data_IF_386520076307
#
_entry.id   IF_386520076307
#
_cell.length_a   1.000
_cell.length_b   1.000
_cell.length_c   1.000
_cell.angle_alpha   90.00
_cell.angle_beta   90.00
_cell.angle_gamma   90.00
#
_symmetry.space_group_name_H-M   'P 1'
#
loop_
_entity.id
_entity.type
_entity.pdbx_description
1 polymer ?
#
# COMPACT_ATOMS: atom_id res chain seq x y z
N UNK A 1 2.83 -14.79 -6.04
CA UNK A 1 2.82 -13.82 -7.52
C UNK A 1 4.41 -13.69 -7.42
N UNK A 2 4.88 -13.11 -8.61
CA UNK A 2 6.10 -12.56 -8.43
C UNK A 2 5.86 -11.01 -9.35
N UNK A 3 6.50 -10.09 -8.40
CA UNK A 3 6.43 -8.53 -8.64
C UNK A 3 7.54 -8.95 -9.91
N UNK A 4 7.78 -8.09 -10.50
CA UNK A 4 8.98 -7.45 -12.02
C UNK A 4 9.84 -6.44 -11.32
N UNK A 5 10.78 -7.02 -10.09
CA UNK A 5 11.53 -6.45 -9.11
C UNK A 5 12.59 -6.10 -9.89
N UNK A 6 13.21 -5.23 -9.70
CA UNK A 6 14.79 -4.91 -10.58
C UNK A 6 16.00 -4.45 -9.44
N UNK A 7 15.66 -4.76 -8.33
CA UNK A 7 16.41 -4.71 -7.07
C UNK A 7 16.49 -3.38 -6.62
N UNK A 8 15.51 -1.72 -6.96
CA UNK A 8 15.38 -0.72 -6.27
C UNK A 8 14.90 -0.14 -5.56
N UNK A 9 13.92 -0.99 -5.12
CA UNK A 9 13.16 -0.79 -3.91
C UNK A 9 11.36 -0.42 -4.00
N UNK A 10 10.44 -0.09 -2.88
CA UNK A 10 8.72 0.30 -3.19
C UNK A 10 8.45 1.08 -4.59
N UNK A 11 8.95 2.46 -4.30
CA UNK A 11 9.15 3.59 -5.09
C UNK A 11 9.04 2.88 -7.08
N UNK A 12 10.30 2.62 -7.23
CA UNK A 12 10.20 2.28 -8.70
C UNK A 12 9.39 1.12 -9.01
N UNK A 13 8.93 0.15 -8.45
CA UNK A 13 7.65 -0.55 -8.76
C UNK A 13 6.47 0.33 -8.74
N UNK A 14 6.28 1.28 -7.46
CA UNK A 14 5.04 1.84 -7.81
C UNK A 14 5.08 2.95 -9.11
N UNK A 15 6.16 3.64 -9.65
CA UNK A 15 6.21 4.00 -10.99
C UNK A 15 5.85 3.16 -11.98
N UNK A 16 6.66 1.92 -11.72
CA UNK A 16 6.16 0.95 -13.02
C UNK A 16 4.98 0.66 -13.31
N UNK A 17 4.33 0.50 -11.82
CA UNK A 17 2.67 0.26 -11.88
C UNK A 17 1.73 1.49 -12.00
N UNK A 18 2.13 2.88 -12.47
CA UNK A 18 1.52 3.83 -12.26
C UNK A 18 1.60 4.37 -13.75
N UNK A 19 2.60 4.19 -14.16
CA UNK A 19 3.25 4.79 -15.97
C UNK A 19 3.11 3.37 -16.66
N UNK A 20 3.75 2.20 -16.24
CA UNK A 20 3.62 1.33 -16.90
C UNK A 20 5.25 1.60 -17.63
N UNK A 21 6.18 1.92 -17.20
CA UNK A 21 7.04 2.14 -17.22
C UNK A 21 8.47 1.52 -16.31
N UNK A 22 10.05 1.31 -16.69
CA UNK A 22 10.92 1.02 -15.75
C UNK A 22 12.37 1.53 -15.84
N UNK A 23 12.82 1.59 -15.09
CA UNK A 23 13.96 2.50 -14.97
C UNK A 23 14.46 1.68 -16.18
N UNK A 24 14.70 0.81 -16.90
CA UNK A 24 15.15 0.93 -18.25
C UNK A 24 14.94 1.88 -19.37
N UNK A 25 13.67 1.96 -19.16
CA UNK A 25 13.04 3.51 -20.00
C UNK A 25 13.83 4.58 -19.87
N UNK A 26 14.69 4.92 -18.77
CA UNK A 26 15.52 5.89 -18.80
C UNK A 26 17.00 5.85 -18.69
N UNK A 27 17.40 4.67 -18.57
CA UNK A 27 18.78 4.34 -18.63
C UNK A 27 18.96 3.84 -17.48
N UNK A 28 19.71 2.88 -16.89
CA UNK A 28 20.43 2.20 -15.82
C UNK A 28 20.84 3.11 -14.85
N UNK A 29 19.89 3.13 -13.63
CA UNK A 29 21.10 4.25 -12.05
C UNK A 29 20.06 5.36 -12.29
N UNK A 30 18.70 5.82 -13.43
CA UNK A 30 18.00 6.48 -13.25
C UNK A 30 17.04 6.08 -11.84
N UNK A 31 17.04 7.39 -11.62
CA UNK A 31 15.94 6.95 -10.12
C UNK A 31 14.69 8.13 -10.56
N UNK A 32 13.70 7.00 -10.99
CA UNK A 32 12.55 7.33 -11.45
C UNK A 32 11.51 8.16 -10.05
N UNK A 33 11.73 8.39 -9.52
CA UNK A 33 11.45 8.83 -8.09
C UNK A 33 11.22 10.27 -7.85
N UNK A 34 12.51 10.67 -8.61
CA UNK A 34 12.86 12.08 -8.70
C UNK A 34 13.44 12.40 -10.42
N UNK A 35 12.32 12.56 -11.25
CA UNK A 35 12.27 12.91 -12.56
C UNK A 35 12.68 14.27 -12.44
N UNK A 36 13.17 15.23 -13.47
CA UNK A 36 12.63 16.45 -13.64
C UNK A 36 10.82 16.83 -14.10
N UNK A 37 10.43 17.94 -13.91
CA UNK A 37 8.86 18.14 -14.09
C UNK A 37 8.96 17.24 -15.52
N UNK A 38 9.48 17.83 -16.49
CA UNK A 38 9.05 17.50 -18.06
C UNK A 38 8.77 16.21 -18.37
N UNK A 39 9.92 15.51 -17.65
CA UNK A 39 9.45 14.06 -17.90
C UNK A 39 8.50 13.01 -17.28
N UNK A 40 7.58 13.98 -16.43
CA UNK A 40 5.94 13.22 -15.82
C UNK A 40 5.21 13.19 -16.61
N UNK A 41 5.40 14.77 -17.58
CA UNK A 41 4.43 15.28 -18.64
C UNK A 41 4.51 14.39 -20.10
N UNK A 42 5.61 13.70 -20.18
CA UNK A 42 5.52 12.59 -21.30
C UNK A 42 5.06 11.42 -21.17
N UNK A 43 4.53 11.04 -20.27
CA UNK A 43 3.46 9.75 -19.76
C UNK A 43 2.33 9.64 -19.46
N UNK A 44 1.57 9.02 -19.92
CA UNK A 44 0.09 8.86 -19.35
C UNK A 44 0.03 8.17 -18.24
N UNK A 45 0.06 8.78 -16.95
CA UNK A 45 0.17 7.71 -15.88
C UNK A 45 -1.64 7.20 -15.42
N UNK A 46 -1.52 6.72 -14.44
CA UNK A 46 -2.73 5.35 -14.60
C UNK A 46 -3.69 6.22 -14.14
N UNK A 47 -3.33 6.66 -12.39
CA UNK A 47 -4.16 8.00 -12.37
C UNK A 47 -4.72 9.16 -12.79
N UNK A 48 -3.88 9.51 -13.60
CA UNK A 48 -4.68 10.78 -14.93
C UNK A 48 -5.46 9.89 -15.26
N UNK A 49 -5.17 9.01 -16.03
CA UNK A 49 -6.64 8.21 -17.13
C UNK A 49 -7.55 8.66 -16.47
N UNK A 50 -7.83 7.65 -15.25
CA UNK A 50 -9.00 7.21 -14.09
C UNK A 50 -9.52 9.32 -14.11
N UNK A 51 -8.83 9.84 -13.64
CA UNK A 51 -9.15 11.47 -13.30
C UNK A 51 -10.06 12.31 -14.68
N UNK A 52 -9.26 11.83 -15.90
CA UNK A 52 -9.54 12.14 -17.09
C UNK A 52 -11.15 11.60 -17.43
N UNK A 53 -11.30 10.39 -17.04
CA UNK A 53 -12.22 9.09 -16.76
C UNK A 53 -13.10 9.76 -15.92
N UNK A 54 -13.76 10.97 -15.13
CA UNK A 54 -14.18 11.25 -13.78
C UNK A 54 -13.61 10.67 -12.56
N UNK A 55 -13.14 10.06 -12.73
CA UNK A 55 -12.94 9.36 -11.22
C UNK A 55 -11.75 10.46 -10.71
N UNK A 56 -12.26 10.21 -9.38
CA UNK A 56 -11.42 10.73 -7.90
C UNK A 56 -10.46 9.86 -7.45
N UNK A 57 -9.48 10.18 -8.09
CA UNK A 57 -7.93 9.04 -7.81
C UNK A 57 -6.87 10.28 -6.35
N UNK A 58 -7.50 8.92 -5.26
CA UNK A 58 -6.77 9.01 -3.68
C UNK A 58 -5.21 8.09 -3.89
N UNK A 59 -4.61 8.52 -3.15
CA UNK A 59 -3.22 7.56 -2.72
C UNK A 59 -3.21 7.77 -1.26
N UNK A 60 -3.42 6.35 -0.60
CA UNK A 60 -2.85 6.01 0.81
C UNK A 60 -1.77 5.17 1.26
N UNK A 61 -1.05 6.18 2.18
CA UNK A 61 0.21 5.16 2.57
C UNK A 61 0.06 5.21 4.33
N UNK A 62 0.41 3.87 4.79
CA UNK A 62 0.51 3.19 6.29
C UNK A 62 1.42 3.89 6.78
N UNK A 63 2.55 4.73 6.25
CA UNK A 63 3.40 5.43 7.12
C UNK A 63 3.54 7.12 6.77
N UNK A 64 4.79 7.53 6.85
CA UNK A 64 5.17 9.06 6.50
C UNK A 64 5.39 9.29 5.34
N UNK A 65 5.62 10.71 4.89
CA UNK A 65 5.54 11.03 3.70
C UNK A 65 7.38 11.33 3.19
N UNK A 66 7.93 10.71 4.41
CA UNK A 66 9.46 11.10 3.83
C UNK A 66 10.04 10.48 3.11
N UNK A 67 9.70 9.19 2.24
CA UNK A 67 10.50 8.22 1.41
C UNK A 67 9.28 8.52 -0.04
N UNK A 68 10.45 8.34 -0.78
CA UNK A 68 10.23 8.31 -2.79
C UNK A 68 9.64 9.44 -3.00
N UNK A 69 9.90 10.61 -2.66
CA UNK A 69 9.38 12.31 -3.15
C UNK A 69 7.30 11.90 -3.28
N UNK A 70 7.03 11.28 -3.10
CA UNK A 70 5.60 11.09 -3.28
C UNK A 70 4.92 11.94 -3.13
N UNK A 71 5.20 13.11 -2.18
CA UNK A 71 4.53 14.26 -2.06
C UNK A 71 4.29 15.46 -3.04
N UNK A 72 5.59 15.45 -4.00
CA UNK A 72 6.13 15.60 -5.34
C UNK A 72 5.42 14.99 -6.53
N UNK A 73 5.54 13.96 -6.50
CA UNK A 73 5.74 13.16 -7.42
C UNK A 73 4.13 12.46 -8.02
N UNK A 74 3.17 12.09 -6.85
CA UNK A 74 2.03 11.85 -7.06
C UNK A 74 0.82 12.71 -7.39
N UNK A 75 1.12 13.92 -6.83
CA UNK A 75 0.19 14.77 -8.05
C UNK A 75 0.50 15.09 -9.28
N UNK A 76 1.75 14.74 -9.50
CA UNK A 76 1.88 15.03 -11.07
C UNK A 76 1.37 13.56 -11.89
N UNK A 77 0.96 12.64 -10.99
CA UNK A 77 0.44 11.30 -11.28
C UNK A 77 -1.20 11.74 -12.12
N UNK A 78 -1.66 12.33 -11.53
CA UNK A 78 -3.32 13.12 -11.04
C UNK A 78 -3.82 12.44 -10.43
N UNK A 79 -2.84 12.13 -9.00
CA UNK A 79 -3.60 11.66 -7.59
C UNK A 79 -4.10 13.30 -6.72
N UNK A 80 -5.87 13.13 -6.66
CA UNK A 80 -6.38 14.53 -6.17
C UNK A 80 -5.91 14.91 -4.23
N UNK A 81 -5.84 13.52 -4.05
CA UNK A 81 -5.36 13.71 -2.49
C UNK A 81 -4.27 12.56 -2.34
N UNK A 82 -3.76 12.86 -0.87
CA UNK A 82 -2.63 12.03 -0.39
C UNK A 82 -2.51 11.48 1.05
N UNK A 83 -2.82 10.79 1.03
CA UNK A 83 -3.03 10.51 2.69
C UNK A 83 -2.10 9.05 3.39
N UNK A 84 -1.43 10.37 3.98
CA UNK A 84 -0.24 9.45 5.13
C UNK A 84 -0.75 9.18 6.21
N UNK A 85 0.13 8.52 7.52
CA UNK A 85 -0.55 7.82 8.09
C UNK A 85 -1.19 8.76 9.24
N UNK A 86 -0.68 9.79 9.75
CA UNK A 86 -1.45 10.74 10.33
C UNK A 86 -2.49 10.92 10.02
N UNK A 87 -2.79 11.19 8.65
CA UNK A 87 -3.97 11.73 7.75
C UNK A 87 -4.91 10.98 7.51
N UNK A 88 -4.80 9.27 7.64
CA UNK A 88 -5.40 8.33 7.95
C UNK A 88 -5.72 7.81 8.95
N UNK A 89 -5.47 8.53 10.39
CA UNK A 89 -5.58 8.38 11.29
C UNK A 89 -6.77 9.66 12.11
N UNK A 90 -6.16 10.60 11.46
CA UNK A 90 -7.59 11.60 11.50
C UNK A 90 -9.03 11.42 10.87
N UNK A 91 -9.20 10.67 10.17
CA UNK A 91 -10.53 9.97 9.45
C UNK A 91 -11.33 9.60 10.82
N UNK A 92 -12.53 10.07 10.84
CA UNK A 92 -13.52 9.73 11.57
C UNK A 92 -14.61 8.21 11.07
N UNK A 93 -14.16 6.79 11.32
CA UNK A 93 -15.31 5.94 10.92
C UNK A 93 -15.22 5.39 11.82
N UNK A 94 -16.23 3.97 12.32
CA UNK A 94 -16.07 3.29 13.18
C UNK A 94 -15.02 2.16 13.14
N UNK A 95 -14.12 2.32 14.31
CA UNK A 95 -13.00 1.32 14.74
C UNK A 95 -12.61 0.47 16.18
N UNK A 96 -13.04 -0.87 16.09
CA UNK A 96 -12.87 -1.06 17.38
C UNK A 96 -11.27 -2.18 17.22
N UNK A 97 -10.41 -1.74 17.78
CA UNK A 97 -9.10 -2.04 18.12
C UNK A 97 -8.20 -0.89 17.96
N UNK A 98 -6.67 -1.41 17.99
CA UNK A 98 -5.54 -0.95 18.13
C UNK A 98 -5.12 -0.49 16.37
N UNK A 99 -4.82 0.56 16.13
CA UNK A 99 -4.64 1.57 14.76
C UNK A 99 -3.16 0.70 14.49
N UNK A 100 -2.17 0.47 15.81
CA UNK A 100 -0.70 -0.13 15.26
C UNK A 100 -1.14 -1.32 15.46
N UNK A 101 -0.09 -2.40 14.65
CA UNK A 101 0.19 -3.58 15.26
C UNK A 101 1.51 -3.92 16.08
N UNK A 102 1.98 -2.65 16.47
CA UNK A 102 3.52 -2.62 16.78
C UNK A 102 4.24 -1.24 15.94
N UNK A 103 5.29 -1.25 14.96
CA UNK A 103 5.85 -0.39 14.23
C UNK A 103 5.01 0.08 13.08
N UNK A 104 4.20 -0.52 12.58
CA UNK A 104 3.52 -0.18 11.49
C UNK A 104 1.81 -0.14 11.62
N UNK A 105 1.41 0.42 11.16
CA UNK A 105 0.14 0.71 10.99
C UNK A 105 -0.61 -0.64 10.83
N UNK A 106 -2.05 -1.10 10.89
CA UNK A 106 -2.67 -2.76 10.76
C UNK A 106 -2.96 -1.99 9.46
N UNK A 107 -2.81 -3.65 8.24
CA UNK A 107 -3.45 -3.57 7.52
C UNK A 107 -4.65 -3.64 7.56
N UNK A 108 -5.83 -3.94 8.62
CA UNK A 108 -6.64 -4.01 8.73
C UNK A 108 -7.59 -2.86 8.96
N UNK A 109 -6.96 -1.90 9.87
CA UNK A 109 -7.29 -0.70 10.02
C UNK A 109 -6.85 0.34 8.73
N UNK A 110 -6.34 -0.27 8.21
CA UNK A 110 -5.36 0.48 6.87
C UNK A 110 -6.70 0.15 5.73
N UNK A 111 -7.11 -1.32 5.50
CA UNK A 111 -8.00 -1.31 4.92
C UNK A 111 -9.50 -0.95 4.47
N UNK A 112 -10.34 -0.82 6.25
CA UNK A 112 -11.15 -0.02 6.52
C UNK A 112 -11.11 1.55 6.40
N UNK A 113 -9.67 2.38 6.63
CA UNK A 113 -10.23 3.51 5.77
C UNK A 113 -9.86 3.96 4.46
N UNK A 114 -9.96 2.69 3.58
CA UNK A 114 -9.78 2.83 2.34
C UNK A 114 -11.34 2.69 2.43
N UNK A 115 -12.11 1.89 3.34
CA UNK A 115 -13.55 1.67 2.68
C UNK A 115 -14.09 2.91 2.94
N UNK A 116 -13.73 3.31 3.91
CA UNK A 116 -14.24 4.76 4.33
C UNK A 116 -14.42 5.91 3.01
N UNK A 117 -13.07 5.87 2.63
CA UNK A 117 -12.51 7.31 1.74
C UNK A 117 -13.11 6.72 0.29
N UNK A 118 -13.49 5.36 -0.04
CA UNK A 118 -14.02 4.79 -1.62
C UNK A 118 -16.04 5.02 -1.32
N UNK A 119 -16.55 5.12 0.30
CA UNK A 119 -17.58 5.58 0.89
C UNK A 119 -17.92 6.71 0.63
N UNK A 120 -17.09 7.57 0.92
CA UNK A 120 -17.19 9.01 1.14
C UNK A 120 -17.42 9.26 -0.35
N UNK A 121 -16.52 9.31 -1.26
CA UNK A 121 -16.01 9.41 -2.93
C UNK A 121 -17.63 8.78 -3.53
N UNK A 122 -18.00 7.93 -3.28
CA UNK A 122 -19.11 7.30 -3.97
C UNK A 122 -20.52 8.47 -3.69
N UNK A 123 -20.54 8.63 -2.52
CA UNK A 123 -21.30 9.40 -1.95
C UNK A 123 -21.43 10.66 -2.04
N UNK A 124 -20.30 11.55 -2.75
CA UNK A 124 -20.39 12.70 -3.37
C UNK A 124 -20.70 12.37 -4.97
N UNK A 125 -20.98 11.12 -5.26
CA UNK A 125 -21.56 11.35 -6.96
C UNK A 125 -20.26 10.73 -7.70
N UNK A 126 -19.22 11.02 -7.39
CA UNK A 126 -17.71 10.22 -7.65
C UNK A 126 -17.82 8.96 -7.56
N UNK A 127 -16.67 8.66 -8.82
CA UNK A 127 -15.48 7.31 -8.68
C UNK A 127 -14.45 7.22 -8.23
N UNK A 128 -14.26 6.28 -6.73
CA UNK A 128 -13.60 6.33 -6.66
C UNK A 128 -12.41 5.01 -7.68
N UNK A 129 -10.84 6.01 -7.64
CA UNK A 129 -9.46 4.91 -7.79
C UNK A 129 -8.67 5.24 -6.81
N UNK A 130 -8.15 4.07 -5.62
CA UNK A 130 -7.89 4.37 -4.98
C UNK A 130 -6.56 3.46 -4.91
N UNK A 131 -5.24 4.19 -4.71
CA UNK A 131 -3.91 3.44 -4.48
C UNK A 131 -3.66 3.15 -3.02
N UNK A 132 -3.47 1.96 -2.74
CA UNK A 132 -2.97 1.85 -1.07
C UNK A 132 -2.10 0.86 -1.26
N UNK A 133 -0.94 1.39 0.05
CA UNK A 133 0.00 1.21 0.25
C UNK A 133 0.28 0.69 2.00
N UNK A 134 0.27 -0.55 1.99
CA UNK A 134 0.25 -1.06 3.23
C UNK A 134 2.04 -1.38 4.30
N UNK A 135 1.56 -1.43 5.48
CA UNK A 135 3.05 -1.36 6.02
C UNK A 135 3.10 -2.43 6.80
N UNK A 136 2.17 -2.99 7.57
CA UNK A 136 2.07 -4.00 8.81
C UNK A 136 3.12 -5.05 8.49
N UNK A 137 3.52 -5.85 7.08
CA UNK A 137 4.47 -6.86 7.14
C UNK A 137 5.80 -6.27 6.50
N UNK A 138 6.05 -4.68 6.51
CA UNK A 138 7.19 -4.34 6.14
C UNK A 138 8.62 -4.88 7.32
N UNK A 139 9.91 -4.74 6.97
CA UNK A 139 10.65 -5.25 7.75
C UNK A 139 11.03 -4.49 8.88
N UNK A 140 11.83 -4.37 10.29
CA UNK A 140 12.10 -5.61 10.53
C UNK A 140 11.22 -6.47 11.03
N UNK A 141 12.14 -7.66 10.50
CA UNK A 141 11.19 -8.84 11.09
C UNK A 141 11.67 -9.42 12.66
N UNK A 142 11.99 -8.21 13.97
CA UNK A 142 12.12 -8.68 14.79
C UNK A 142 11.66 -9.57 15.79
N UNK A 143 11.77 -9.60 16.80
CA UNK A 143 10.72 -10.70 18.01
C UNK A 143 9.90 -9.75 18.37
N UNK A 144 10.25 -8.54 18.96
CA UNK A 144 9.48 -7.20 19.37
C UNK A 144 8.62 -6.59 17.99
N UNK A 145 8.55 -6.99 16.76
CA UNK A 145 7.89 -5.73 15.74
C UNK A 145 6.61 -5.61 16.35
N UNK A 146 5.80 -6.77 16.95
CA UNK A 146 4.67 -6.58 16.64
C UNK A 146 4.01 -6.59 18.38
N UNK A 147 3.10 -5.61 19.17
CA UNK A 147 2.38 -5.56 20.07
C UNK A 147 1.82 -6.14 20.74
N UNK A 148 1.47 -7.29 20.10
CA UNK A 148 0.92 -9.07 21.00
C UNK A 148 1.54 -10.20 20.33
N UNK A 149 0.59 -11.15 21.09
CA UNK A 149 1.38 -12.05 20.88
C UNK A 149 1.42 -12.99 19.56
N UNK A 150 2.76 -13.08 18.59
CA UNK A 150 2.10 -14.48 17.59
C UNK A 150 1.75 -15.64 18.06
N UNK A 151 0.54 -16.15 17.03
CA UNK A 151 -0.39 -17.05 17.28
C UNK A 151 0.17 -18.25 16.42
N UNK A 152 1.56 -17.89 15.59
CA UNK A 152 1.76 -18.78 14.43
C UNK A 152 3.01 -19.80 15.42
N UNK A 153 2.62 -21.09 15.02
CA UNK A 153 4.32 -22.25 15.40
C UNK A 153 5.30 -22.10 14.71
N UNK A 154 6.14 -22.36 14.88
CA UNK A 154 7.16 -22.37 13.66
C UNK A 154 8.48 -23.12 14.60
N UNK A 155 8.38 -24.73 13.82
CA UNK A 155 9.55 -25.93 14.53
C UNK A 155 10.34 -25.81 12.99
N UNK A 156 11.72 -26.46 13.20
CA UNK A 156 12.61 -27.01 12.18
C UNK A 156 13.39 -27.76 12.64
N UNK A 157 14.10 -28.40 12.03
CA UNK A 157 15.38 -29.33 12.50
C UNK A 157 16.50 -28.46 12.09
N UNK A 158 16.97 -27.24 11.17
CA UNK A 158 17.84 -26.69 10.38
C UNK A 158 17.83 -25.33 11.37
N UNK A 159 16.73 -24.76 12.07
CA UNK A 159 16.83 -23.19 12.06
C UNK A 159 17.48 -23.47 14.16
N UNK A 160 18.17 -22.13 13.89
CA UNK A 160 18.07 -22.04 15.54
C UNK A 160 16.72 -21.27 16.04
N UNK A 161 16.87 -21.13 17.40
CA UNK A 161 15.71 -20.56 17.71
C UNK A 161 15.46 -19.39 17.56
N UNK A 162 16.60 -18.19 17.96
CA UNK A 162 16.55 -16.90 17.05
C UNK A 162 15.94 -17.15 15.44
N UNK A 163 16.30 -17.53 14.85
CA UNK A 163 16.41 -17.80 13.60
C UNK A 163 14.66 -17.69 13.00
N UNK A 164 14.34 -19.23 13.91
CA UNK A 164 12.54 -19.27 14.16
C UNK A 164 11.56 -18.15 14.55
N UNK A 165 12.38 -17.56 15.50
CA UNK A 165 11.45 -15.99 16.58
C UNK A 165 11.47 -15.12 14.94
N UNK A 166 12.42 -15.03 14.13
CA UNK A 166 12.28 -14.36 12.73
C UNK A 166 11.23 -14.77 11.64
N UNK A 167 11.06 -15.82 11.66
CA UNK A 167 10.61 -16.69 10.95
C UNK A 167 8.99 -16.77 11.01
N UNK A 168 8.59 -17.10 12.58
CA UNK A 168 7.22 -16.71 13.00
C UNK A 168 6.42 -15.12 12.89
N UNK A 169 7.52 -14.24 13.05
CA UNK A 169 7.33 -12.76 12.75
C UNK A 169 6.65 -12.67 11.54
N UNK A 170 7.62 -13.13 10.72
CA UNK A 170 7.43 -12.73 9.48
C UNK A 170 6.25 -13.77 8.59
N UNK A 171 5.98 -14.98 8.92
CA UNK A 171 4.86 -15.76 8.94
C UNK A 171 3.56 -15.08 9.29
N UNK A 172 3.41 -14.29 10.63
CA UNK A 172 2.62 -13.78 11.38
C UNK A 172 2.00 -12.76 10.71
N UNK A 173 3.08 -11.37 10.07
CA UNK A 173 2.64 -10.37 9.38
C UNK A 173 2.16 -10.87 8.07
N UNK A 174 2.26 -12.13 7.46
CA UNK A 174 1.62 -12.83 6.09
C UNK A 174 0.03 -13.27 6.06
N UNK A 175 0.05 -13.72 7.83
CA UNK A 175 -0.95 -14.64 8.07
C UNK A 175 -2.19 -13.19 8.41
N UNK A 176 -2.16 -12.15 8.77
CA UNK A 176 -2.57 -11.05 8.90
C UNK A 176 -2.87 -10.04 8.12
N UNK A 177 -1.58 -9.81 7.20
CA UNK A 177 -2.05 -9.57 5.67
C UNK A 177 -3.27 -10.11 5.18
N UNK A 178 -3.25 -11.42 4.90
CA UNK A 178 -3.85 -12.47 3.91
C UNK A 178 -5.50 -12.62 4.85
N UNK A 179 -6.16 -12.40 5.93
CA UNK A 179 -6.72 -12.00 6.54
C UNK A 179 -7.60 -10.54 6.16
N UNK A 180 -6.93 -9.19 6.68
CA UNK A 180 -7.32 -8.24 6.51
C UNK A 180 -7.58 -8.25 4.98
N UNK A 181 -6.90 -8.67 3.93
CA UNK A 181 -7.72 -8.30 2.68
C UNK A 181 -8.60 -9.51 2.07
N UNK A 182 -9.13 -10.77 3.17
CA UNK A 182 -9.69 -11.28 2.80
C UNK A 182 -11.12 -10.99 3.79
N UNK A 183 -11.03 -9.67 4.38
CA UNK A 183 -11.72 -9.14 4.99
C UNK A 183 -12.42 -8.17 4.24
N UNK A 184 -11.76 -7.27 3.56
CA UNK A 184 -11.37 -6.09 2.40
C UNK A 184 -12.38 -6.61 1.41
N UNK A 185 -11.63 -7.69 1.04
CA UNK A 185 -12.57 -8.51 -0.66
C UNK A 185 -14.25 -8.89 0.01
N UNK A 186 -14.40 -9.32 1.36
CA UNK A 186 -15.93 -10.00 1.56
C UNK A 186 -16.72 -8.36 1.98
N UNK A 187 -16.52 -7.30 2.06
CA UNK A 187 -16.88 -5.95 2.03
C UNK A 187 -17.27 -5.88 0.91
N UNK A 188 -16.13 -5.49 0.14
CA UNK A 188 -16.51 -5.10 -1.40
C UNK A 188 -17.35 -6.04 -1.70
N UNK A 189 -17.47 -7.34 -1.67
CA UNK A 189 -18.61 -8.27 -2.41
C UNK A 189 -19.98 -7.91 -1.64
N UNK A 190 -20.14 -7.23 -0.56
CA UNK A 190 -21.08 -6.77 0.30
C UNK A 190 -21.52 -5.55 -0.20
N UNK A 191 -21.16 -4.70 -1.43
CA UNK A 191 -21.38 -3.10 -1.49
C UNK A 191 -21.85 -3.67 -3.15
N UNK A 192 -23.08 -2.23 -3.03
CA UNK A 192 -23.55 -2.32 -4.21
C UNK A 192 -22.72 -1.63 -5.53
N UNK A 193 -21.67 -1.22 -5.32
CA UNK A 193 -20.65 -0.42 -6.19
C UNK A 193 -19.66 -1.90 -7.17
N UNK A 194 -19.47 -1.66 -8.13
CA UNK A 194 -19.17 -2.31 -9.09
C UNK A 194 -17.38 -2.02 -8.68
N UNK A 195 -16.35 -2.98 -8.08
CA UNK A 195 -15.08 -2.70 -7.47
C UNK A 195 -13.54 -3.66 -8.14
N UNK A 196 -13.01 -3.19 -9.05
CA UNK A 196 -12.19 -4.18 -9.46
C UNK A 196 -10.79 -3.71 -8.23
N UNK A 197 -10.44 -4.72 -7.87
CA UNK A 197 -9.33 -5.01 -6.72
C UNK A 197 -7.95 -5.58 -6.93
N UNK A 198 -6.94 -4.69 -7.37
CA UNK A 198 -5.37 -5.53 -8.01
C UNK A 198 -4.80 -5.46 -6.93
N UNK A 199 -4.26 -6.57 -6.51
CA UNK A 199 -3.16 -6.97 -5.18
C UNK A 199 -1.94 -7.25 -5.79
N UNK A 200 -0.70 -7.04 -5.44
CA UNK A 200 0.43 -7.42 -5.77
C UNK A 200 1.09 -6.81 -4.75
N UNK A 201 2.68 -7.70 -4.82
CA UNK A 201 3.27 -7.33 -3.69
C UNK A 201 4.63 -6.35 -4.22
N UNK A 202 4.95 -5.45 -3.49
CA UNK A 202 5.79 -4.53 -4.19
C UNK A 202 7.27 -4.95 -4.70
N UNK A 203 7.57 -6.25 -3.52
CA UNK A 203 8.72 -7.23 -4.11
C UNK A 203 8.61 -8.31 -3.38
#
# INVERSE_FOLDING_TARGET
FHSHYLGYGTGYLEMSMLYGITELDFGAGTNICFLEDDAYEKFDALPEQYTKSGYRAEMLHGYNDSLYNRTVTYPRLGFSDLLFSADIQALDFPWEGGIYGGYYMRDSYFFQAMLDRMEDINSSGERAFLYGITMENHQPFDPEKFNYECQIGVTSESLGEEDMAIVRVMLEGITRADQALGDLTDALRESEEPTIVVFFGDH
#
